data_IF_052948820819
#
_entry.id   IF_052948820819
#
_cell.length_a   1.000
_cell.length_b   1.000
_cell.length_c   1.000
_cell.angle_alpha   90.00
_cell.angle_beta   90.00
_cell.angle_gamma   90.00
#
_symmetry.space_group_name_H-M   'P 1'
#
loop_
_entity.id
_entity.type
_entity.pdbx_description
1 polymer ?
#
# COMPACT_ATOMS: atom_id res chain seq x y z
N UNK A 1 21.31 -15.06 -4.15
CA UNK A 1 22.67 -15.16 -3.67
C UNK A 1 22.81 -15.67 -2.28
N UNK A 2 24.14 -16.80 -1.38
CA UNK A 2 24.06 -16.66 -0.02
C UNK A 2 24.82 -15.42 0.40
N UNK A 3 24.73 -15.46 1.60
CA UNK A 3 25.47 -14.03 2.20
C UNK A 3 26.63 -14.28 1.76
N UNK A 4 27.59 -13.16 0.99
CA UNK A 4 29.24 -13.06 0.70
C UNK A 4 30.04 -12.57 1.52
N UNK A 5 31.08 -13.22 1.78
CA UNK A 5 31.89 -11.77 3.25
C UNK A 5 32.54 -11.54 2.27
N UNK A 6 33.42 -10.54 2.05
CA UNK A 6 34.29 -10.11 1.15
C UNK A 6 35.79 -8.92 2.08
N UNK A 7 36.76 -8.83 2.29
CA UNK A 7 37.57 -8.57 3.30
C UNK A 7 37.85 -7.02 2.48
N UNK A 8 37.58 -5.96 3.11
CA UNK A 8 38.01 -4.52 2.86
C UNK A 8 39.57 -4.24 2.68
N UNK A 9 40.06 -3.80 1.34
CA UNK A 9 41.43 -4.00 0.87
C UNK A 9 42.07 -2.89 1.39
N UNK A 10 43.05 -3.10 2.20
CA UNK A 10 43.73 -2.34 3.40
C UNK A 10 42.62 -1.91 4.99
N UNK A 11 42.08 -2.47 5.26
CA UNK A 11 41.56 -2.28 6.73
C UNK A 11 41.24 -4.04 6.56
N UNK A 12 42.40 -4.50 7.65
CA UNK A 12 42.21 -6.13 7.87
C UNK A 12 40.46 -6.39 8.96
N UNK A 13 40.20 -5.60 9.61
CA UNK A 13 39.26 -5.47 10.37
C UNK A 13 37.83 -5.19 9.74
N UNK A 14 37.73 -4.93 8.63
CA UNK A 14 36.63 -4.81 8.32
C UNK A 14 36.14 -5.27 7.34
N UNK A 15 34.92 -5.69 7.13
CA UNK A 15 34.43 -7.15 6.45
C UNK A 15 33.17 -6.53 5.60
N UNK A 16 32.98 -7.09 3.73
CA UNK A 16 32.04 -6.32 3.20
C UNK A 16 30.90 -7.71 3.31
N UNK A 17 29.54 -7.59 3.99
CA UNK A 17 28.29 -8.29 3.99
C UNK A 17 27.64 -8.09 2.52
N UNK A 18 27.80 -9.24 1.96
CA UNK A 18 26.48 -8.65 0.95
C UNK A 18 24.98 -10.07 1.17
N UNK A 19 23.65 -9.28 1.76
CA UNK A 19 22.71 -10.41 2.01
C UNK A 19 22.03 -9.48 0.81
N UNK A 20 20.96 -10.99 -0.08
CA UNK A 20 20.47 -10.45 -0.89
C UNK A 20 20.54 -10.76 -2.25
N UNK A 21 19.89 -10.21 -3.38
CA UNK A 21 18.54 -10.05 -3.26
C UNK A 21 17.65 -11.38 -2.75
N UNK A 22 17.86 -12.38 -3.34
CA UNK A 22 17.37 -13.85 -2.53
C UNK A 22 17.92 -14.11 -1.35
N UNK A 23 16.86 -13.19 -0.22
CA UNK A 23 17.01 -13.62 1.40
C UNK A 23 15.78 -13.92 1.84
N UNK A 24 14.94 -14.43 3.23
CA UNK A 24 13.97 -13.96 3.88
C UNK A 24 13.76 -13.07 3.80
N UNK A 25 14.98 -12.43 4.74
CA UNK A 25 14.59 -11.29 5.52
C UNK A 25 14.73 -9.90 4.14
N UNK A 26 15.00 -9.85 3.12
CA UNK A 26 15.15 -8.51 2.58
C UNK A 26 14.25 -8.50 1.66
N UNK A 27 12.84 -8.82 2.42
CA UNK A 27 11.43 -8.25 1.78
C UNK A 27 11.23 -8.84 0.06
N UNK A 28 11.77 -9.93 -0.13
CA UNK A 28 11.62 -10.55 -1.41
C UNK A 28 13.00 -10.56 -2.49
N UNK A 29 13.29 -9.33 -3.10
CA UNK A 29 14.53 -8.56 -3.71
C UNK A 29 15.49 -7.80 -3.53
N UNK A 30 15.43 -7.17 -2.27
CA UNK A 30 16.40 -6.27 -1.45
C UNK A 30 17.85 -6.52 -1.65
N UNK A 31 19.00 -6.07 -2.19
CA UNK A 31 20.12 -6.36 -2.06
C UNK A 31 20.49 -5.65 -1.10
N UNK A 32 21.39 -6.10 -0.11
CA UNK A 32 21.83 -5.15 0.77
C UNK A 32 23.87 -5.23 0.52
N UNK A 33 24.23 -4.30 0.58
CA UNK A 33 25.89 -4.52 0.79
C UNK A 33 26.10 -3.68 2.52
N UNK A 34 26.83 -4.33 3.73
CA UNK A 34 26.99 -4.02 4.69
C UNK A 34 28.61 -3.96 4.84
N UNK A 35 29.16 -2.71 4.97
CA UNK A 35 30.94 -2.57 5.64
C UNK A 35 30.51 -3.11 7.44
N UNK A 36 30.86 -3.70 7.74
CA UNK A 36 30.80 -4.17 9.24
C UNK A 36 32.05 -3.93 9.42
N UNK A 37 32.08 -3.62 11.09
CA UNK A 37 33.48 -3.45 12.11
C UNK A 37 33.09 -4.62 12.94
N UNK A 38 33.49 -6.27 13.01
CA UNK A 38 33.06 -7.00 14.25
C UNK A 38 31.75 -7.05 13.94
N UNK A 39 31.20 -7.28 14.63
CA UNK A 39 29.04 -6.94 14.30
C UNK A 39 28.21 -5.63 13.91
N UNK A 40 29.36 -4.68 14.61
CA UNK A 40 28.57 -3.53 14.35
C UNK A 40 28.85 -2.78 12.19
N UNK A 41 27.01 -2.46 12.03
CA UNK A 41 27.12 -2.07 10.49
C UNK A 41 28.08 -0.34 10.75
N UNK A 42 29.28 -0.10 10.32
CA UNK A 42 29.68 1.03 9.80
C UNK A 42 29.52 1.92 8.50
N UNK A 43 28.41 0.82 7.43
CA UNK A 43 27.75 1.10 6.42
C UNK A 43 26.82 0.89 5.89
N UNK A 44 25.97 0.99 5.42
CA UNK A 44 24.74 0.53 4.83
C UNK A 44 24.76 0.91 3.16
N UNK A 45 24.95 0.16 2.01
CA UNK A 45 24.14 0.75 0.55
C UNK A 45 23.40 -0.51 -0.07
N UNK A 46 21.82 -0.04 -0.22
CA UNK A 46 21.18 -0.82 -0.53
C UNK A 46 21.01 -0.63 -2.54
N UNK A 47 20.88 -1.97 -2.81
CA UNK A 47 20.40 -2.24 -4.59
C UNK A 47 19.14 -2.80 -5.20
N UNK A 48 18.94 -1.96 -5.52
CA UNK A 48 17.14 -1.83 -6.01
C UNK A 48 17.28 -2.16 -7.49
N UNK A 49 15.86 -2.63 -7.84
CA UNK A 49 15.78 -2.79 -9.82
C UNK A 49 15.69 -4.27 -9.93
N UNK A 50 15.85 -5.64 -9.20
CA UNK A 50 15.80 -6.71 -9.29
C UNK A 50 14.18 -7.15 -9.87
N UNK A 51 13.25 -6.47 -9.30
CA UNK A 51 11.64 -6.12 -9.28
C UNK A 51 11.11 -5.84 -10.75
N UNK A 52 12.25 -5.08 -11.39
CA UNK A 52 11.99 -4.05 -12.13
C UNK A 52 10.90 -4.40 -13.69
N UNK A 53 10.00 -4.23 -13.82
CA UNK A 53 9.16 -4.48 -14.97
C UNK A 53 9.00 -3.10 -15.85
N UNK A 54 9.50 -1.99 -15.31
CA UNK A 54 8.65 -1.31 -16.31
C UNK A 54 7.46 -0.66 -16.46
N UNK A 55 6.43 -0.71 -14.96
CA UNK A 55 5.34 -0.49 -15.03
C UNK A 55 5.35 1.36 -15.60
N UNK A 56 5.92 2.21 -15.22
CA UNK A 56 5.73 3.60 -15.97
C UNK A 56 5.63 3.87 -17.21
N UNK A 57 6.72 3.08 -17.96
CA UNK A 57 6.90 2.74 -19.30
C UNK A 57 5.45 2.07 -20.34
N UNK A 58 5.12 1.01 -19.73
CA UNK A 58 3.82 0.25 -19.52
C UNK A 58 2.42 1.04 -20.16
N UNK A 59 2.44 2.06 -19.01
CA UNK A 59 0.88 3.16 -19.01
C UNK A 59 1.82 4.28 -20.49
N UNK A 60 2.54 3.85 -21.09
CA UNK A 60 2.35 5.05 -22.20
C UNK A 60 2.20 4.27 -23.47
N UNK A 61 2.09 3.15 -23.00
CA UNK A 61 1.49 2.04 -24.47
C UNK A 61 0.08 1.18 -24.09
N UNK A 62 -0.36 0.97 -22.96
CA UNK A 62 -1.45 1.02 -22.61
C UNK A 62 -2.61 2.02 -23.07
N UNK A 63 -4.10 1.36 -22.75
CA UNK A 63 -4.88 2.87 -22.41
C UNK A 63 -4.87 2.60 -21.21
N UNK A 64 -5.77 3.76 -20.36
CA UNK A 64 -6.42 3.98 -19.26
C UNK A 64 -7.03 3.46 -18.23
N UNK A 65 -7.71 2.25 -19.11
CA UNK A 65 -8.85 1.11 -19.07
C UNK A 65 -7.75 0.08 -18.20
N UNK A 66 -6.59 -0.49 -19.45
CA UNK A 66 -5.75 -1.61 -19.29
C UNK A 66 -4.74 -0.97 -18.13
N UNK A 67 -4.57 0.02 -17.83
CA UNK A 67 -3.55 0.58 -16.87
C UNK A 67 -3.60 0.03 -15.55
N UNK A 68 -5.19 -0.32 -15.48
CA UNK A 68 -5.45 -0.46 -14.08
C UNK A 68 -5.02 -1.92 -13.20
N UNK A 69 -4.83 -2.39 -13.95
CA UNK A 69 -4.04 -3.74 -14.16
C UNK A 69 -2.78 -4.10 -14.14
N UNK A 70 -2.20 -2.99 -14.25
CA UNK A 70 -0.78 -2.98 -13.67
C UNK A 70 -0.62 -2.58 -12.04
N UNK A 71 -1.37 -1.57 -12.05
CA UNK A 71 -1.38 -1.03 -10.34
C UNK A 71 -1.47 -1.62 -9.36
N UNK A 72 -2.26 -2.80 -9.74
CA UNK A 72 -2.69 -3.33 -9.17
C UNK A 72 -1.16 -4.30 -8.78
N UNK A 73 -0.39 -4.62 -9.10
CA UNK A 73 1.21 -5.41 -9.56
C UNK A 73 2.32 -4.68 -8.72
N UNK A 74 1.81 -3.13 -8.36
CA UNK A 74 2.85 -2.43 -7.84
C UNK A 74 2.85 -3.01 -6.47
N UNK A 75 1.99 -2.09 -5.55
CA UNK A 75 2.20 -2.99 -4.17
C UNK A 75 0.60 -3.99 -4.34
N UNK A 76 1.57 -5.29 -4.35
CA UNK A 76 0.72 -6.60 -4.29
C UNK A 76 0.03 -6.85 -3.45
N UNK A 77 0.16 -6.17 -1.91
CA UNK A 77 -0.41 -6.05 -0.79
C UNK A 77 -1.44 -5.07 -0.26
N UNK A 78 -1.54 -4.48 -1.34
CA UNK A 78 -2.18 -3.14 -0.99
C UNK A 78 -2.89 -2.58 -2.80
N UNK A 79 -3.53 -3.67 -3.22
CA UNK A 79 -3.89 -3.35 -4.71
C UNK A 79 -5.08 -2.39 -5.18
N UNK A 80 -5.93 -2.36 -4.61
CA UNK A 80 -7.17 -1.79 -3.87
C UNK A 80 -6.72 -0.28 -4.00
N UNK A 81 -5.48 -0.21 -3.31
CA UNK A 81 -4.77 1.30 -3.30
C UNK A 81 -4.83 2.01 -3.80
N UNK A 82 -3.58 1.41 -5.10
CA UNK A 82 -3.06 1.45 -6.31
C UNK A 82 -4.03 1.91 -7.04
N UNK A 83 -4.88 0.81 -7.18
CA UNK A 83 -6.25 1.08 -8.42
C UNK A 83 -7.12 2.39 -7.60
N UNK A 84 -7.24 2.66 -6.70
CA UNK A 84 -8.14 4.52 -5.95
C UNK A 84 -6.90 4.98 -6.57
N UNK A 85 -5.60 5.47 -6.47
CA UNK A 85 -4.56 6.17 -7.45
C UNK A 85 -4.97 6.50 -8.20
N UNK A 86 -4.54 5.52 -9.28
CA UNK A 86 -4.99 5.80 -10.26
C UNK A 86 -6.09 6.05 -11.08
N UNK A 87 -7.48 5.77 -10.53
CA UNK A 87 -8.64 5.83 -11.02
C UNK A 87 -8.99 7.57 -10.61
N UNK A 88 -8.30 7.90 -9.50
CA UNK A 88 -8.96 9.17 -8.91
C UNK A 88 -7.64 10.46 -9.83
N UNK A 89 -6.70 9.93 -9.99
CA UNK A 89 -5.78 10.78 -10.88
C UNK A 89 -6.85 10.85 -12.57
N UNK A 90 -6.69 9.96 -13.17
CA UNK A 90 -7.47 9.82 -14.09
C UNK A 90 -9.24 10.32 -13.91
N UNK A 91 -9.64 10.59 -13.03
CA UNK A 91 -11.14 11.33 -12.97
C UNK A 91 -11.10 12.19 -12.72
N UNK A 92 -9.82 13.24 -12.25
CA UNK A 92 -9.24 13.94 -11.82
C UNK A 92 -9.51 14.77 -13.16
N UNK A 93 -8.22 14.94 -14.33
CA UNK A 93 -8.50 14.75 -15.56
C UNK A 93 -9.40 15.33 -16.18
N UNK A 94 -10.41 13.71 -15.86
CA UNK A 94 -11.69 13.91 -16.87
C UNK A 94 -12.59 15.24 -16.42
N UNK A 95 -12.37 15.71 -15.63
CA UNK A 95 -13.53 16.47 -14.57
C UNK A 95 -14.79 15.43 -14.27
N UNK A 96 -14.29 13.94 -13.78
CA UNK A 96 -15.59 13.11 -13.96
C UNK A 96 -15.95 13.02 -12.21
N UNK A 97 -17.55 12.96 -12.14
CA UNK A 97 -17.78 13.19 -10.86
C UNK A 97 -18.48 11.93 -10.81
N UNK A 98 -17.92 10.91 -9.45
CA UNK A 98 -18.55 9.30 -9.26
C UNK A 98 -19.60 9.87 -7.77
N UNK A 99 -19.79 8.78 -8.46
CA UNK A 99 -21.64 8.33 -7.62
C UNK A 99 -20.75 8.34 -5.76
N UNK A 100 -21.80 9.09 -4.72
CA UNK A 100 -21.60 8.78 -3.26
C UNK A 100 -21.19 7.39 -3.00
N UNK A 101 -22.13 6.69 -3.49
CA UNK A 101 -21.95 5.18 -2.88
C UNK A 101 -20.96 4.19 -3.65
N UNK A 102 -20.27 4.84 -4.97
CA UNK A 102 -19.21 4.38 -5.18
C UNK A 102 -18.45 4.77 -4.48
N UNK A 103 -17.69 6.06 -3.80
CA UNK A 103 -16.92 6.55 -3.03
C UNK A 103 -17.01 6.06 -1.69
N UNK A 104 -17.63 5.45 -1.11
CA UNK A 104 -18.04 4.81 0.09
C UNK A 104 -17.66 3.43 -0.05
N UNK A 105 -18.13 3.07 -1.09
CA UNK A 105 -17.66 1.22 -1.07
C UNK A 105 -16.15 1.49 -1.20
N UNK A 106 -15.77 2.05 -2.45
CA UNK A 106 -13.98 2.76 -1.92
C UNK A 106 -13.02 2.49 -0.72
N UNK A 107 -13.97 3.52 -0.18
CA UNK A 107 -13.11 4.20 1.19
C UNK A 107 -13.25 2.32 1.67
N UNK A 108 -14.32 1.33 2.27
CA UNK A 108 -14.54 0.76 3.46
C UNK A 108 -13.89 -0.58 2.68
N UNK A 109 -13.32 -0.53 1.03
CA UNK A 109 -12.09 -1.94 0.51
C UNK A 109 -10.91 -1.44 0.74
N UNK A 110 -10.92 -0.04 0.55
CA UNK A 110 -9.48 0.57 0.49
C UNK A 110 -8.81 0.07 2.09
N UNK A 111 -9.50 0.72 3.15
CA UNK A 111 -9.52 0.31 4.11
C UNK A 111 -9.28 -0.77 4.97
N UNK A 112 -10.22 -1.79 4.65
CA UNK A 112 -10.08 -3.27 4.75
C UNK A 112 -8.64 -3.75 4.06
N UNK A 113 -8.31 -2.97 3.09
CA UNK A 113 -6.69 -3.27 2.20
C UNK A 113 -5.84 -2.81 2.73
N UNK A 114 -5.73 -2.12 3.81
CA UNK A 114 -4.94 -1.00 4.78
C UNK A 114 -4.59 -2.51 6.10
N UNK A 115 -5.81 -2.75 6.53
CA UNK A 115 -5.83 -4.26 7.27
C UNK A 115 -5.02 -5.00 7.09
N UNK A 116 -5.77 -5.17 6.37
CA UNK A 116 -4.68 -6.74 5.86
C UNK A 116 -3.72 -6.63 5.19
N UNK A 117 -3.28 -5.53 4.44
CA UNK A 117 -1.33 -5.00 4.48
C UNK A 117 -0.79 -5.49 6.06
N UNK A 118 -1.24 -4.26 6.67
CA UNK A 118 -1.05 -4.30 7.96
C UNK A 118 -0.77 -5.78 8.68
N UNK A 119 -1.81 -6.43 8.63
CA UNK A 119 -1.34 -8.25 9.12
C UNK A 119 -0.37 -9.06 8.29
N UNK A 120 -0.18 -8.41 6.75
CA UNK A 120 0.85 -9.20 6.14
C UNK A 120 2.20 -8.81 6.91
N UNK A 121 2.49 -7.36 7.30
CA UNK A 121 3.41 -7.04 7.55
C UNK A 121 4.39 -7.37 9.08
N UNK A 122 2.98 -7.56 9.97
CA UNK A 122 2.80 -7.80 11.30
C UNK A 122 3.39 -9.29 11.41
N UNK A 123 2.76 -10.20 10.69
CA UNK A 123 3.43 -11.53 10.61
C UNK A 123 4.55 -11.75 10.16
N UNK A 124 5.23 -10.94 9.10
CA UNK A 124 6.60 -11.41 8.55
C UNK A 124 7.63 -10.44 9.27
N UNK A 125 7.29 -9.05 9.87
CA UNK A 125 8.18 -8.84 10.88
C UNK A 125 8.27 -9.41 12.42
N UNK A 126 7.37 -10.31 12.65
CA UNK A 126 7.37 -11.39 13.59
C UNK A 126 8.12 -12.43 13.65
N UNK A 127 7.93 -12.96 12.35
CA UNK A 127 8.59 -14.11 12.16
C UNK A 127 9.80 -14.04 12.06
N UNK A 128 10.31 -12.68 11.46
CA UNK A 128 11.88 -12.33 11.57
C UNK A 128 12.53 -12.12 12.40
N UNK A 129 12.06 -11.76 13.57
CA UNK A 129 12.43 -11.22 15.29
C UNK A 129 12.07 -12.94 15.94
N UNK A 130 11.55 -14.09 15.41
CA UNK A 130 11.39 -15.25 15.74
C UNK A 130 9.78 -15.54 16.26
N UNK A 131 9.13 -14.96 16.27
CA UNK A 131 7.63 -15.41 17.10
C UNK A 131 6.72 -15.61 15.45
N UNK A 132 7.11 -16.51 15.22
CA UNK A 132 6.62 -17.39 14.01
C UNK A 132 5.16 -17.77 14.21
N UNK A 133 4.63 -18.14 15.87
CA UNK A 133 3.02 -17.86 15.62
C UNK A 133 2.11 -16.92 15.02
N UNK A 134 3.01 -15.40 15.58
CA UNK A 134 2.27 -14.46 14.72
C UNK A 134 1.72 -14.39 13.40
N UNK A 135 2.70 -15.14 12.55
CA UNK A 135 2.43 -14.93 11.22
C UNK A 135 0.69 -16.21 10.58
N UNK A 136 1.09 -16.96 11.30
CA UNK A 136 -0.41 -17.77 11.33
C UNK A 136 -1.71 -17.35 12.14
N UNK A 137 -1.49 -16.44 12.94
CA UNK A 137 -2.57 -15.74 13.51
C UNK A 137 -2.69 -14.49 13.09
N UNK A 138 -1.78 -14.03 12.31
CA UNK A 138 -2.78 -12.64 11.37
C UNK A 138 -2.66 -12.76 9.78
N UNK A 139 -2.64 -14.32 9.22
CA UNK A 139 -3.06 -14.65 8.18
C UNK A 139 -4.52 -15.59 7.77
N UNK A 140 -4.77 -16.17 9.59
CA UNK A 140 -5.92 -16.19 9.69
C UNK A 140 -7.01 -15.28 9.66
N UNK A 141 -6.63 -13.94 9.68
CA UNK A 141 -7.92 -13.03 9.91
C UNK A 141 -7.66 -12.76 8.77
N UNK A 142 -6.74 -12.43 7.76
CA UNK A 142 -6.15 -12.03 6.23
C UNK A 142 -6.91 -12.72 5.24
N UNK A 143 -7.10 -13.91 5.77
CA UNK A 143 -8.16 -14.75 4.95
C UNK A 143 -9.69 -14.61 4.75
N UNK A 144 -9.98 -13.83 5.83
CA UNK A 144 -11.54 -13.55 5.95
C UNK A 144 -11.90 -12.15 5.13
N UNK A 145 -10.47 -11.54 4.85
CA UNK A 145 -10.55 -10.59 4.17
C UNK A 145 -10.36 -10.49 2.93
N UNK A 146 -9.66 -11.60 2.44
CA UNK A 146 -9.56 -11.68 0.93
C UNK A 146 -10.64 -12.75 0.26
N UNK A 147 -11.50 -13.24 1.66
CA UNK A 147 -12.70 -14.01 0.89
C UNK A 147 -13.93 -12.93 0.81
N UNK A 148 -13.72 -11.57 1.22
CA UNK A 148 -14.74 -10.33 1.24
C UNK A 148 -13.76 -10.20 -0.26
N UNK A 149 -12.75 -9.43 -0.55
CA UNK A 149 -12.48 -9.38 -2.10
C UNK A 149 -12.54 -10.24 -3.00
N UNK A 150 -12.21 -11.59 -2.95
CA UNK A 150 -13.49 -12.71 -3.80
C UNK A 150 -14.68 -12.46 -4.04
N UNK A 151 -15.53 -12.15 -2.85
CA UNK A 151 -17.00 -12.40 -3.44
C UNK A 151 -17.20 -10.72 -4.28
N UNK A 152 -16.90 -9.75 -3.88
CA UNK A 152 -17.13 -8.13 -4.51
C UNK A 152 -16.25 -8.65 -6.12
N UNK A 153 -15.49 -8.71 -6.22
CA UNK A 153 -14.53 -8.85 -7.44
C UNK A 153 -13.86 -10.18 -8.30
N UNK A 154 -14.80 -11.61 -7.46
CA UNK A 154 -13.73 -12.72 -8.35
C UNK A 154 -12.62 -12.89 -7.68
N UNK A 155 -11.39 -11.94 -7.54
CA UNK A 155 -10.56 -12.63 -7.24
C UNK A 155 -9.82 -12.20 -5.37
N UNK A 156 -9.08 -12.62 -5.53
CA UNK A 156 -8.61 -12.92 -4.27
C UNK A 156 -7.91 -11.70 -3.52
N UNK A 157 -6.80 -11.31 -4.56
CA UNK A 157 -5.54 -10.45 -4.41
C UNK A 157 -5.91 -9.26 -5.41
N UNK A 158 -5.46 -9.49 -6.84
CA UNK A 158 -5.65 -8.45 -7.69
C UNK A 158 -6.37 -8.59 -8.31
N UNK A 159 -7.24 -7.99 -7.79
CA UNK A 159 -8.76 -7.54 -7.61
C UNK A 159 -9.30 -6.71 -9.23
N UNK A 160 -8.48 -5.46 -9.54
CA UNK A 160 -8.95 -4.58 -10.47
C UNK A 160 -10.15 -4.11 -10.66
N UNK A 161 -10.75 -3.85 -8.85
CA UNK A 161 -12.14 -3.64 -8.83
C UNK A 161 -12.71 -2.50 -9.08
N UNK A 162 -11.45 -1.35 -8.55
CA UNK A 162 -11.93 0.19 -8.88
C UNK A 162 -11.74 0.45 -10.38
N UNK A 163 -12.80 0.61 -10.93
CA UNK A 163 -12.37 1.49 -11.96
C UNK A 163 -12.65 3.06 -12.42
N UNK A 164 -12.68 3.47 -13.61
CA UNK A 164 -12.51 5.00 -14.06
C UNK A 164 -14.01 5.07 -14.17
N UNK A 165 -14.37 5.95 -13.31
CA UNK A 165 -15.67 6.44 -13.32
C UNK A 165 -17.10 5.40 -12.18
N UNK A 166 -16.09 4.57 -11.07
CA UNK A 166 -16.42 3.80 -10.24
C UNK A 166 -16.30 2.44 -10.09
N UNK A 167 -16.78 1.36 -9.84
CA UNK A 167 -16.20 0.50 -9.37
C UNK A 167 -16.52 -0.71 -10.81
N UNK A 168 -16.26 -1.88 -11.10
CA UNK A 168 -16.26 -2.79 -12.00
C UNK A 168 -17.60 -3.50 -12.23
N UNK A 169 -18.66 -3.69 -10.92
CA UNK A 169 -19.75 -4.17 -10.52
C UNK A 169 -20.47 -4.07 -9.26
N UNK A 170 -21.18 -3.92 -9.32
CA UNK A 170 -22.85 -3.68 -7.71
C UNK A 170 -21.99 -4.96 -6.87
N UNK A 171 -21.86 -4.56 -5.86
CA UNK A 171 -21.42 -5.79 -4.76
C UNK A 171 -22.44 -6.83 -4.47
N UNK A 172 -22.34 -8.01 -4.62
CA UNK A 172 -23.46 -9.31 -4.50
C UNK A 172 -23.97 -8.67 -3.15
N UNK A 173 -25.37 -9.04 -2.74
CA UNK A 173 -26.15 -9.53 -2.11
C UNK A 173 -25.32 -10.36 -0.89
N UNK A 174 -25.17 -9.91 0.17
CA UNK A 174 -24.70 -10.83 1.48
C UNK A 174 -23.26 -10.09 2.06
N UNK A 175 -22.32 -9.23 1.20
CA UNK A 175 -21.13 -9.19 1.03
C UNK A 175 -21.09 -8.22 2.24
N UNK A 176 -21.74 -7.28 2.65
CA UNK A 176 -22.31 -6.49 4.04
C UNK A 176 -21.66 -7.52 5.21
N UNK A 177 -22.52 -7.91 5.00
CA UNK A 177 -23.03 -9.22 6.53
C UNK A 177 -21.37 -9.69 6.93
N UNK A 178 -20.85 -10.15 5.67
CA UNK A 178 -19.51 -10.88 5.45
C UNK A 178 -18.36 -9.90 6.54
N UNK A 179 -18.59 -8.34 5.85
CA UNK A 179 -17.63 -7.50 6.67
C UNK A 179 -18.33 -7.34 8.14
N UNK A 180 -19.65 -7.14 8.28
CA UNK A 180 -20.16 -6.86 9.85
C UNK A 180 -19.50 -8.27 10.53
N UNK A 181 -19.67 -9.39 10.00
CA UNK A 181 -18.44 -10.46 10.74
C UNK A 181 -17.77 -10.46 11.12
N UNK A 182 -16.47 -9.92 10.09
CA UNK A 182 -14.99 -9.33 10.48
C UNK A 182 -14.84 -8.15 11.18
N UNK A 183 -15.39 -6.88 11.19
CA UNK A 183 -16.06 -6.15 11.74
C UNK A 183 -16.05 -6.60 13.75
N UNK A 184 -16.60 -7.43 13.74
CA UNK A 184 -17.58 -8.28 14.80
C UNK A 184 -16.20 -8.43 15.96
N UNK A 185 -15.48 -9.25 14.80
CA UNK A 185 -14.67 -10.30 15.52
C UNK A 185 -13.00 -9.73 15.11
N UNK A 186 -12.48 -9.05 14.59
CA UNK A 186 -11.37 -8.24 14.51
C UNK A 186 -10.64 -7.63 16.10
N UNK A 187 -11.58 -6.69 16.72
CA UNK A 187 -11.06 -5.85 17.76
C UNK A 187 -10.47 -7.21 18.82
N UNK A 188 -11.06 -8.31 19.38
CA UNK A 188 -11.13 -8.85 20.24
C UNK A 188 -9.18 -10.03 19.25
N UNK A 189 -9.17 -10.07 18.26
CA UNK A 189 -8.08 -10.73 17.42
C UNK A 189 -6.73 -9.67 17.78
N UNK A 190 -6.97 -8.11 17.40
CA UNK A 190 -6.19 -7.39 17.62
C UNK A 190 -5.53 -7.30 19.06
N UNK A 191 -6.43 -7.71 20.29
CA UNK A 191 -5.89 -8.08 21.53
C UNK A 191 -5.28 -8.51 21.45
N UNK A 192 -5.27 -10.38 20.83
CA UNK A 192 -5.10 -11.14 21.06
C UNK A 192 -3.21 -11.18 20.68
N UNK A 193 -3.16 -10.54 19.18
CA UNK A 193 -1.66 -10.15 18.64
C UNK A 193 -1.12 -9.21 19.87
N UNK A 194 -1.66 -8.03 20.09
CA UNK A 194 -0.41 -7.18 21.56
C UNK A 194 -0.19 -8.02 22.44
N UNK A 195 -1.58 -9.01 23.06
CA UNK A 195 -0.84 -9.70 24.27
C UNK A 195 0.24 -10.83 23.86
N UNK A 196 0.25 -10.87 22.76
CA UNK A 196 1.73 -11.86 22.57
C UNK A 196 3.19 -11.53 22.74
N UNK A 197 3.20 -10.08 22.37
CA UNK A 197 3.97 -9.07 21.94
C UNK A 197 4.49 -8.33 22.72
N UNK A 198 2.97 -7.38 23.43
CA UNK A 198 3.43 -6.17 24.41
C UNK A 198 4.37 -6.42 25.45
N UNK A 199 3.91 -7.57 26.20
CA UNK A 199 5.25 -8.11 27.44
C UNK A 199 6.43 -9.20 27.07
N UNK A 200 6.65 -9.19 25.74
CA UNK A 200 7.61 -10.30 25.41
C UNK A 200 9.08 -9.65 25.31
N UNK A 201 9.72 -10.04 26.20
CA UNK A 201 11.53 -9.76 26.23
C UNK A 201 11.98 -9.42 25.25
N UNK A 202 11.77 -10.45 24.62
CA UNK A 202 12.86 -10.58 22.80
C UNK A 202 12.34 -9.39 22.10
N UNK A 203 10.55 -9.68 21.96
CA UNK A 203 10.44 -8.20 21.37
C UNK A 203 10.55 -6.85 21.56
N UNK A 204 10.94 -6.61 22.79
CA UNK A 204 10.75 -5.17 23.14
C UNK A 204 12.50 -5.36 22.84
N UNK A 205 13.34 -6.03 23.48
CA UNK A 205 14.95 -5.67 23.12
C UNK A 205 15.41 -5.54 21.63
N UNK A 206 14.49 -6.22 21.18
CA UNK A 206 14.42 -6.33 19.56
C UNK A 206 14.30 -4.74 18.63
N UNK A 207 13.13 -4.03 19.11
CA UNK A 207 12.50 -2.90 18.42
C UNK A 207 12.80 -1.95 19.06
N UNK A 208 12.99 -1.72 20.69
CA UNK A 208 12.95 -0.27 21.23
C UNK A 208 14.25 0.36 21.67
N UNK A 209 14.27 1.23 21.05
CA UNK A 209 15.56 1.78 20.96
C UNK A 209 16.31 1.62 19.78
N UNK A 210 16.08 0.59 18.73
CA UNK A 210 16.32 0.26 17.59
C UNK A 210 16.17 0.40 16.63
N UNK A 211 16.95 1.39 15.18
CA UNK A 211 16.43 2.03 13.86
C UNK A 211 15.74 3.30 14.22
N UNK A 212 16.27 4.16 15.36
CA UNK A 212 15.70 6.01 15.77
C UNK A 212 16.10 6.36 14.50
N UNK A 213 14.67 7.35 13.92
CA UNK A 213 15.30 8.53 12.97
C UNK A 213 14.15 9.31 13.83
N UNK A 214 14.97 10.89 13.66
CA UNK A 214 14.03 11.54 14.53
C UNK A 214 13.03 12.68 13.61
N UNK A 215 12.26 13.06 14.03
CA UNK A 215 10.80 13.84 12.98
C UNK A 215 11.23 14.07 11.98
N UNK A 216 12.36 15.40 12.12
CA UNK A 216 13.16 16.14 11.45
C UNK A 216 14.20 15.66 10.53
N UNK A 217 14.50 14.66 10.53
CA UNK A 217 15.18 13.76 9.78
C UNK A 217 14.40 12.78 8.76
N UNK A 218 12.94 12.65 9.92
CA UNK A 218 12.24 11.57 8.84
C UNK A 218 11.55 12.33 7.96
N UNK A 219 10.72 13.70 8.18
CA UNK A 219 10.31 14.64 7.10
C UNK A 219 12.02 15.36 5.93
N UNK A 220 13.09 15.51 6.43
CA UNK A 220 14.18 15.51 5.47
C UNK A 220 14.32 14.35 4.49
N UNK A 221 13.79 13.24 4.75
CA UNK A 221 14.15 11.92 3.98
C UNK A 221 13.04 11.88 3.26
N UNK A 222 11.89 12.64 3.25
CA UNK A 222 10.62 12.20 2.64
C UNK A 222 9.84 11.32 3.18
N UNK A 223 10.27 11.20 4.08
CA UNK A 223 9.22 9.54 5.11
C UNK A 223 7.54 9.93 4.78
N UNK A 224 6.92 8.86 4.61
CA UNK A 224 5.39 8.68 4.94
C UNK A 224 4.81 7.76 5.57
N UNK A 225 3.72 7.71 5.70
CA UNK A 225 2.84 7.31 6.11
C UNK A 225 3.19 6.73 7.94
N UNK A 226 2.99 5.23 8.44
CA UNK A 226 3.18 5.10 9.42
C UNK A 226 4.69 5.29 9.96
N UNK A 227 5.87 5.06 9.02
CA UNK A 227 7.45 5.41 8.75
C UNK A 227 7.36 6.88 9.54
N UNK A 228 6.98 7.51 9.12
CA UNK A 228 7.12 8.84 9.62
C UNK A 228 5.65 9.18 10.65
N UNK A 229 5.05 9.18 10.74
CA UNK A 229 4.14 8.71 12.09
C UNK A 229 5.07 8.24 13.48
N UNK A 230 5.42 7.09 13.34
CA UNK A 230 6.22 6.36 14.51
C UNK A 230 7.73 7.71 14.87
N UNK A 231 8.09 8.97 14.22
CA UNK A 231 8.29 10.01 14.42
C UNK A 231 7.76 10.72 14.92
N UNK A 232 6.59 10.69 15.61
CA UNK A 232 6.04 11.93 15.71
C UNK A 232 5.27 12.76 14.87
N UNK A 233 5.38 12.79 13.62
CA UNK A 233 5.08 13.80 12.74
C UNK A 233 3.65 13.28 12.51
N UNK A 234 2.80 14.23 12.84
CA UNK A 234 1.17 14.36 12.63
C UNK A 234 0.56 14.31 11.33
N UNK A 235 0.86 13.32 10.00
CA UNK A 235 0.75 13.64 8.46
C UNK A 235 -0.07 12.21 8.08
N UNK A 236 -0.96 13.07 7.66
CA UNK A 236 -2.29 11.90 7.10
C UNK A 236 -2.77 12.64 5.68
N UNK A 237 -2.46 12.25 4.83
CA UNK A 237 -3.01 12.42 2.98
C UNK A 237 -4.48 12.22 3.55
N UNK A 238 -5.30 11.88 3.86
CA UNK A 238 -7.00 11.51 4.16
C UNK A 238 -7.49 12.64 5.06
N UNK A 239 -6.69 13.37 5.53
CA UNK A 239 -6.97 14.47 6.47
C UNK A 239 -6.10 15.86 5.89
N UNK A 240 -5.18 16.00 5.43
CA UNK A 240 -4.78 17.01 4.79
C UNK A 240 -5.48 17.28 3.29
N UNK A 241 -5.49 16.27 2.56
CA UNK A 241 -6.27 16.61 1.07
C UNK A 241 -7.45 15.44 0.76
N UNK A 242 -8.21 15.52 1.43
CA UNK A 242 -9.58 14.47 1.78
C UNK A 242 -9.84 14.01 0.36
N UNK A 243 -10.26 12.84 0.13
CA UNK A 243 -10.35 12.71 -1.28
C UNK A 243 -11.68 11.44 -0.88
N UNK A 244 -12.32 10.95 -1.95
CA UNK A 244 -13.38 9.59 -2.10
C UNK A 244 -14.05 9.56 -0.89
N UNK A 245 -14.56 10.81 -0.28
CA UNK A 245 -15.26 11.58 0.52
C UNK A 245 -14.61 10.94 2.31
N UNK A 246 -13.59 10.74 2.40
CA UNK A 246 -12.81 10.69 3.75
C UNK A 246 -13.42 11.89 4.81
N UNK A 247 -13.56 12.95 4.19
CA UNK A 247 -14.09 14.10 5.05
C UNK A 247 -14.94 13.38 5.99
N UNK A 248 -15.97 12.91 5.83
CA UNK A 248 -17.43 12.28 6.18
C UNK A 248 -17.28 11.65 6.84
N UNK A 249 -15.55 11.05 7.57
CA UNK A 249 -15.29 9.71 8.33
C UNK A 249 -14.62 10.81 9.26
N UNK A 250 -15.16 9.90 10.58
CA UNK A 250 -14.25 10.13 12.28
C UNK A 250 -13.34 9.13 12.62
N UNK A 251 -11.94 9.72 12.24
CA UNK A 251 -11.18 8.94 12.83
C UNK A 251 -9.81 9.59 13.34
N UNK A 252 -9.02 8.95 14.07
CA UNK A 252 -7.31 10.04 14.48
C UNK A 252 -6.39 9.71 13.74
N UNK A 253 -5.26 10.37 13.38
CA UNK A 253 -3.85 9.84 12.82
C UNK A 253 -3.31 9.26 14.56
N UNK A 254 -3.14 8.26 14.59
CA UNK A 254 -1.85 8.00 15.34
C UNK A 254 -0.55 7.91 14.94
N UNK A 255 0.26 8.82 16.01
CA UNK A 255 1.63 9.10 16.07
C UNK A 255 2.51 8.83 17.54
N UNK A 256 4.03 8.37 17.26
CA UNK A 256 4.34 7.90 18.73
C UNK A 256 6.00 8.55 18.48
N UNK A 257 6.61 9.74 19.16
CA UNK A 257 7.48 10.68 19.83
C UNK A 257 8.75 9.66 18.69
N UNK A 258 8.77 8.55 19.33
CA UNK A 258 10.11 7.74 20.17
C UNK A 258 10.67 7.31 18.37
N UNK A 259 10.26 7.16 17.63
CA UNK A 259 10.93 7.26 16.03
C UNK A 259 11.78 5.67 15.55
N UNK A 260 10.96 4.80 17.25
CA UNK A 260 12.13 3.44 16.73
C UNK A 260 11.05 2.40 15.79
N UNK A 261 12.17 1.30 15.60
CA UNK A 261 11.09 -0.19 15.69
C UNK A 261 9.90 -0.29 15.93
N UNK A 262 9.74 0.19 17.47
CA UNK A 262 8.91 0.09 18.33
C UNK A 262 7.48 0.74 18.23
N UNK A 263 7.65 2.23 17.92
CA UNK A 263 7.06 3.06 17.81
C UNK A 263 6.31 3.08 16.79
N UNK A 264 7.37 2.48 15.35
CA UNK A 264 6.50 2.04 13.92
C UNK A 264 5.35 0.87 14.07
N UNK A 265 5.48 0.20 15.05
CA UNK A 265 4.86 -0.98 15.03
C UNK A 265 3.41 -0.96 15.86
N UNK A 266 3.68 0.29 16.97
CA UNK A 266 3.01 0.83 17.63
C UNK A 266 1.05 1.72 17.06
N UNK A 267 2.56 2.09 15.88
CA UNK A 267 1.20 2.99 14.54
C UNK A 267 0.87 2.41 13.87
N UNK A 268 1.51 1.28 13.41
CA UNK A 268 0.66 0.13 12.44
C UNK A 268 -0.91 -0.57 13.21
N UNK A 269 -0.45 -0.87 14.02
CA UNK A 269 -1.31 -1.62 15.27
C UNK A 269 -2.37 -0.49 15.59
N UNK A 270 -2.23 1.16 15.94
CA UNK A 270 -3.12 1.88 16.21
C UNK A 270 -4.32 2.29 14.74
N UNK A 271 -2.95 2.67 13.62
CA UNK A 271 -4.18 2.45 12.51
C UNK A 271 -4.87 1.46 11.70
N UNK A 272 -5.02 0.12 12.48
CA UNK A 272 -5.55 -1.02 12.58
C UNK A 272 -6.86 -0.71 12.99
N UNK A 273 -7.18 -0.08 13.82
CA UNK A 273 -8.19 0.08 14.84
C UNK A 273 -8.58 1.31 14.03
N UNK A 274 -8.39 2.19 13.69
CA UNK A 274 -8.96 3.25 13.02
C UNK A 274 -9.40 3.26 12.08
N UNK A 275 -9.10 2.70 10.62
CA UNK A 275 -9.68 1.65 9.89
C UNK A 275 -10.40 0.82 10.23
N UNK A 276 -10.27 0.26 11.25
CA UNK A 276 -11.96 -0.55 11.49
C UNK A 276 -12.65 0.42 11.93
N UNK A 277 -12.44 1.58 12.53
CA UNK A 277 -14.03 2.41 12.83
C UNK A 277 -14.03 2.73 11.42
N UNK A 278 -13.43 3.27 10.23
CA UNK A 278 -13.68 3.62 8.76
C UNK A 278 -14.56 2.88 8.51
N UNK A 279 -14.53 1.51 8.54
CA UNK A 279 -15.12 0.35 8.12
C UNK A 279 -16.67 0.31 8.35
N UNK A 280 -16.80 0.33 10.01
CA UNK A 280 -18.22 0.35 10.38
C UNK A 280 -18.64 1.77 10.44
N UNK A 281 -18.33 2.90 9.81
CA UNK A 281 -18.97 4.07 9.86
C UNK A 281 -19.54 3.83 8.17
N UNK A 282 -18.62 3.47 7.32
CA UNK A 282 -18.79 3.35 6.04
C UNK A 282 -19.76 1.92 5.67
N UNK A 283 -20.21 1.23 6.70
CA UNK A 283 -20.49 0.05 6.79
C UNK A 283 -22.48 0.90 6.70
N UNK A 284 -22.25 1.47 8.18
CA UNK A 284 -23.73 2.42 8.74
C UNK A 284 -24.11 2.98 8.28
N UNK A 285 -23.80 4.27 7.43
CA UNK A 285 -23.88 5.01 6.72
C UNK A 285 -23.89 4.75 5.04
N UNK A 286 -23.74 3.89 4.34
CA UNK A 286 -23.52 3.47 2.79
C UNK A 286 -24.86 3.69 2.28
N UNK A 287 -24.60 4.87 1.49
CA UNK A 287 -25.99 5.35 0.58
C UNK A 287 -26.20 4.73 -0.40
N UNK A 288 -27.67 4.97 -0.99
CA UNK A 288 -27.96 3.94 -2.06
C UNK A 288 -27.90 4.67 -3.11
N UNK A 289 -28.11 4.09 -4.54
CA UNK A 289 -27.67 4.95 -5.64
C UNK A 289 -26.45 3.96 -6.34
N UNK A 290 -26.34 4.76 -7.93
CA UNK A 290 -25.29 3.78 -8.48
C UNK A 290 -24.02 3.60 -8.24
N UNK A 291 -23.53 2.73 -8.90
CA UNK A 291 -22.09 2.31 -8.31
C UNK A 291 -21.09 3.39 -9.56
N UNK A 292 -22.00 3.26 -10.28
CA UNK A 292 -20.97 3.72 -11.70
C UNK A 292 -21.74 5.59 -12.34
N UNK A 293 -20.83 6.03 -12.35
CA UNK A 293 -21.22 7.36 -13.13
C UNK A 293 -21.52 6.98 -14.13
N UNK A 294 -22.36 8.10 -14.56
CA UNK A 294 -23.62 8.11 -15.77
C UNK A 294 -22.63 8.71 -16.83
N UNK A 295 -21.41 8.30 -17.25
CA UNK A 295 -20.57 8.63 -18.67
C UNK A 295 -20.27 7.64 -19.65
N UNK A 296 -21.28 7.36 -20.65
CA UNK A 296 -21.29 6.21 -21.20
C UNK A 296 -20.35 6.59 -22.62
N UNK A 297 -19.42 7.19 -22.85
CA UNK A 297 -17.91 7.63 -23.23
C UNK A 297 -16.91 7.03 -22.56
N UNK A 298 -17.18 6.83 -21.71
CA UNK A 298 -15.51 6.57 -20.64
C UNK A 298 -16.12 5.31 -19.78
N UNK A 299 -17.44 4.97 -18.77
CA UNK A 299 -17.76 4.24 -17.95
C UNK A 299 -18.56 2.96 -18.84
N UNK A 300 -17.88 1.78 -19.03
CA UNK A 300 -18.60 0.35 -19.75
C UNK A 300 -20.06 0.09 -19.08
N UNK A 301 -20.87 0.01 -19.93
CA UNK A 301 -22.29 -0.16 -20.03
C UNK A 301 -22.41 -1.31 -19.23
N UNK A 302 -23.48 -1.64 -18.91
CA UNK A 302 -24.27 -2.65 -18.05
C UNK A 302 -24.65 -3.74 -19.45
N UNK A 303 -23.93 -5.15 -19.14
CA UNK A 303 -24.46 -6.06 -19.86
C UNK A 303 -25.53 -6.36 -20.62
N UNK A 304 -26.64 -6.29 -19.73
CA UNK A 304 -28.50 -6.37 -20.52
C UNK A 304 -28.51 -4.99 -21.35
N UNK A 305 -27.87 -4.13 -21.03
CA UNK A 305 -27.95 -2.81 -21.96
C UNK A 305 -27.78 -3.36 -23.40
N UNK A 306 -26.85 -3.56 -22.99
CA UNK A 306 -25.43 -3.81 -24.58
C UNK A 306 -26.36 -4.78 -25.79
N UNK A 307 -27.87 -5.42 -25.07
CA UNK A 307 -28.64 -6.37 -25.49
C UNK A 307 -29.83 -6.24 -26.44
N UNK A 308 -30.22 -4.84 -25.41
CA UNK A 308 -31.15 -3.72 -26.43
C UNK A 308 -31.20 -2.28 -26.77
N UNK A 309 -29.83 -2.03 -26.39
CA UNK A 309 -29.50 -0.87 -26.78
C UNK A 309 -27.98 -0.76 -27.73
N UNK A 310 -28.57 -0.13 -28.81
CA UNK A 310 -27.63 0.20 -29.96
C UNK A 310 -26.32 0.73 -29.40
N UNK A 311 -26.81 1.90 -29.17
CA UNK A 311 -25.90 3.01 -28.60
C UNK A 311 -25.14 2.58 -27.63
N UNK A 312 -25.52 1.63 -26.29
CA UNK A 312 -24.77 0.79 -25.41
C UNK A 312 -23.77 0.06 -25.78
N UNK A 313 -24.05 -0.68 -26.87
CA UNK A 313 -23.07 -1.57 -27.71
C UNK A 313 -22.15 -1.04 -28.63
N UNK A 314 -22.50 0.19 -29.58
CA UNK A 314 -21.68 0.79 -30.24
C UNK A 314 -20.59 1.71 -29.03
N UNK A 315 -20.82 2.04 -27.83
CA UNK A 315 -19.67 2.95 -26.68
C UNK A 315 -19.11 1.83 -26.00
N UNK A 316 -19.63 0.48 -25.82
CA UNK A 316 -18.42 -0.86 -25.67
C UNK A 316 -17.78 -1.10 -26.19
N UNK A 317 -18.24 -1.08 -27.83
CA UNK A 317 -17.14 -1.43 -28.65
C UNK A 317 -16.26 -0.40 -28.63
N UNK A 318 -16.49 1.00 -28.77
CA UNK A 318 -15.57 2.21 -28.60
C UNK A 318 -14.62 2.19 -27.77
N UNK A 319 -15.00 1.94 -26.67
CA UNK A 319 -14.21 2.25 -24.83
C UNK A 319 -13.17 0.50 -25.06
N UNK A 320 -13.80 -0.37 -25.94
CA UNK A 320 -12.61 -1.64 -25.62
C UNK A 320 -11.47 -1.43 -26.37
N UNK A 321 -12.11 -1.37 -28.31
CA UNK A 321 -11.36 -1.18 -28.75
C UNK A 321 -10.28 0.00 -29.11
N UNK A 322 -10.73 1.15 -28.51
CA UNK A 322 -10.01 2.71 -29.05
C UNK A 322 -9.78 3.15 -27.76
N UNK A 323 -10.46 2.47 -26.43
CA UNK A 323 -10.18 3.48 -25.11
C UNK A 323 -11.09 4.83 -25.39
N UNK A 324 -10.74 5.71 -24.40
CA UNK A 324 -11.41 7.20 -23.92
C UNK A 324 -10.57 8.07 -24.01
N UNK A 325 -10.58 8.82 -24.42
CA UNK A 325 -9.88 10.48 -24.75
C UNK A 325 -9.95 11.69 -23.66
N UNK A 326 -9.28 11.61 -22.47
CA UNK A 326 -9.14 12.66 -21.28
C UNK A 326 -8.61 14.00 -22.69
N UNK A 327 -9.14 14.93 -21.62
CA UNK A 327 -8.11 16.26 -22.32
C UNK A 327 -6.96 16.41 -21.82
N UNK A 328 -6.44 17.14 -22.83
CA UNK A 328 -4.78 17.37 -23.07
C UNK A 328 -4.49 18.15 -21.63
N UNK A 329 -3.57 17.97 -21.08
CA UNK A 329 -3.51 18.53 -19.67
C UNK A 329 -2.46 17.33 -18.61
N UNK A 330 -2.52 18.11 -17.44
CA UNK A 330 -2.08 17.35 -16.17
C UNK A 330 -2.49 17.42 -14.89
N UNK A 331 -2.39 16.25 -14.27
CA UNK A 331 -2.45 16.09 -12.74
C UNK A 331 -1.62 15.15 -11.83
N UNK A 332 -1.90 15.96 -10.73
CA UNK A 332 -0.92 14.86 -9.94
C UNK A 332 -2.27 14.91 -8.34
N UNK A 333 -2.27 13.49 -8.14
CA UNK A 333 -3.24 12.82 -7.23
C UNK A 333 -2.88 11.88 -6.22
N UNK A 334 -2.44 12.56 -4.79
CA UNK A 334 -2.20 11.44 -3.43
C UNK A 334 -3.23 11.00 -3.03
N UNK A 335 -2.99 9.68 -2.52
CA UNK A 335 -3.46 9.17 -1.44
C UNK A 335 -2.63 8.69 -0.61
N UNK A 336 -3.38 8.45 0.66
CA UNK A 336 -2.34 7.63 2.24
C UNK A 336 -2.92 5.98 2.01
N UNK A 337 -2.13 5.57 0.92
CA UNK A 337 -1.96 3.81 1.13
C UNK A 337 -1.61 3.36 2.48
N UNK A 338 -1.18 2.34 2.59
CA UNK A 338 -0.91 1.59 4.13
C UNK A 338 0.74 1.97 4.53
N UNK A 339 1.71 2.02 3.22
CA UNK A 339 2.83 2.27 3.61
C UNK A 339 3.29 3.93 3.60
N UNK A 340 2.08 4.78 3.05
CA UNK A 340 2.19 6.31 3.41
C UNK A 340 1.64 6.57 2.12
N UNK A 341 1.82 7.80 1.49
CA UNK A 341 1.36 8.81 0.80
C UNK A 341 1.92 7.79 -0.81
N UNK A 342 1.19 7.45 -1.54
CA UNK A 342 0.89 7.25 -3.01
C UNK A 342 0.54 8.40 -3.60
N UNK A 343 1.12 8.89 -4.70
CA UNK A 343 1.12 10.23 -5.98
C UNK A 343 1.10 9.41 -7.30
N UNK A 344 -0.03 9.84 -8.10
CA UNK A 344 0.17 9.29 -9.35
C UNK A 344 0.39 10.81 -10.51
N UNK A 345 1.40 11.04 -10.99
CA UNK A 345 1.41 12.29 -11.97
C UNK A 345 0.56 11.64 -13.24
N UNK A 346 -0.05 12.30 -13.53
CA UNK A 346 -0.59 12.06 -15.24
C UNK A 346 -0.68 13.13 -16.37
N UNK A 347 0.31 12.93 -17.18
CA UNK A 347 0.01 14.03 -18.34
C UNK A 347 -0.57 13.19 -19.65
N UNK A 348 -1.78 14.14 -20.07
CA UNK A 348 -2.35 13.62 -21.21
C UNK A 348 -2.19 14.08 -22.15
N UNK A 349 -2.15 14.08 -24.12
CA UNK A 349 -2.01 14.70 -24.88
C UNK A 349 -3.93 14.75 -25.73
N UNK A 350 -4.61 13.82 -25.42
CA UNK A 350 -5.88 13.77 -25.44
C UNK A 350 -5.58 12.66 -26.29
N UNK A 351 -5.02 11.89 -26.21
CA UNK A 351 -4.99 10.06 -26.71
C UNK A 351 -5.19 9.34 -25.96
N UNK A 352 -5.66 8.07 -25.93
CA UNK A 352 -6.56 6.79 -25.02
C UNK A 352 -5.65 6.11 -24.52
N UNK A 353 -4.27 6.65 -24.51
CA UNK A 353 -2.99 6.32 -23.37
C UNK A 353 -2.14 7.69 -22.48
N UNK A 354 -1.97 7.33 -21.81
CA UNK A 354 -0.88 8.37 -21.25
C UNK A 354 -0.05 9.07 -21.49
N UNK A 355 0.37 9.94 -22.45
CA UNK A 355 1.23 10.50 -22.80
C UNK A 355 2.76 10.42 -21.49
N UNK A 356 2.63 10.66 -20.35
CA UNK A 356 3.60 10.31 -18.82
C UNK A 356 2.90 10.10 -17.93
N UNK A 357 2.83 8.79 -17.46
CA UNK A 357 2.37 8.41 -16.07
C UNK A 357 3.73 8.45 -15.19
N UNK A 358 4.11 8.86 -14.18
CA UNK A 358 4.62 9.13 -13.05
C UNK A 358 4.61 8.36 -11.65
N UNK A 359 5.05 7.95 -10.84
CA UNK A 359 4.52 7.25 -9.50
C UNK A 359 5.42 7.75 -8.79
N UNK A 360 5.19 8.81 -8.07
CA UNK A 360 5.74 8.93 -6.34
C UNK A 360 4.63 7.17 -5.45
N UNK A 361 5.93 6.71 -5.18
CA UNK A 361 5.85 5.46 -4.29
C UNK A 361 6.29 5.69 -2.54
N UNK A 362 5.79 5.40 -2.09
CA UNK A 362 5.85 5.56 -0.71
C UNK A 362 7.14 4.82 -0.01
N UNK A 363 7.34 3.67 -0.83
CA UNK A 363 8.39 2.13 -0.29
C UNK A 363 9.46 2.88 -0.80
N UNK A 364 9.58 3.59 -1.99
CA UNK A 364 11.13 4.13 -2.45
C UNK A 364 11.37 5.37 -1.75
N UNK A 365 10.71 6.44 -1.52
CA UNK A 365 10.97 6.99 -0.42
C UNK A 365 11.67 6.56 0.57
N UNK A 366 10.41 5.86 1.45
CA UNK A 366 10.86 5.78 3.21
C UNK A 366 12.30 4.20 2.86
N UNK A 367 12.24 4.00 1.95
CA UNK A 367 13.84 2.53 1.93
C UNK A 367 14.82 4.01 2.06
N UNK A 368 15.11 5.12 1.30
CA UNK A 368 16.26 6.22 1.60
C UNK A 368 16.57 5.95 3.38
N UNK A 369 15.71 6.12 3.79
CA UNK A 369 16.24 6.49 5.53
C UNK A 369 16.84 5.35 6.12
N UNK A 370 16.88 4.09 5.26
CA UNK A 370 17.62 2.96 5.69
C UNK A 370 18.64 2.59 5.93
N UNK A 371 20.02 3.31 5.23
CA UNK A 371 21.39 3.52 5.95
C UNK A 371 21.46 4.16 7.18
N UNK A 372 20.45 5.04 7.12
CA UNK A 372 20.98 6.23 8.49
C UNK A 372 20.13 5.63 9.79
N UNK A 373 18.84 4.69 9.45
CA UNK A 373 18.22 3.96 10.53
C UNK A 373 19.23 2.44 11.41
N UNK A 374 20.30 1.90 10.40
CA UNK A 374 21.11 0.60 10.13
C UNK A 374 22.53 1.31 10.85
N UNK A 375 23.26 2.36 10.46
CA UNK A 375 24.43 2.25 10.89
C UNK A 375 24.68 2.85 12.49
N UNK A 376 26.12 2.12 12.67
CA UNK A 376 25.88 2.12 13.91
C UNK A 376 25.21 1.07 14.70
N UNK A 377 24.74 0.42 14.11
CA UNK A 377 23.99 -0.85 15.09
C UNK A 377 24.45 -2.21 14.72
N UNK A 378 23.65 -2.88 15.62
CA UNK A 378 24.65 -4.36 15.20
C UNK A 378 23.93 -5.42 14.24
N UNK A 379 24.73 -5.81 13.33
CA UNK A 379 23.92 -6.56 11.91
C UNK A 379 22.62 -7.36 12.73
N UNK A 380 22.44 -7.90 13.78
CA UNK A 380 21.27 -8.69 14.19
C UNK A 380 19.89 -7.56 13.99
N UNK A 381 20.19 -6.33 14.17
CA UNK A 381 19.38 -5.36 14.09
C UNK A 381 18.98 -4.76 12.65
N UNK A 382 19.64 -5.00 11.99
CA UNK A 382 19.79 -5.08 10.22
C UNK A 382 18.10 -5.33 9.67
N UNK A 383 17.88 -6.79 10.28
CA UNK A 383 16.02 -7.57 9.85
C UNK A 383 15.39 -6.24 10.54
N UNK A 384 15.05 -6.02 11.89
CA UNK A 384 14.46 -5.62 12.20
C UNK A 384 14.02 -4.04 12.12
N UNK A 385 14.83 -3.26 11.22
CA UNK A 385 15.58 -2.07 10.52
C UNK A 385 14.38 -2.16 9.47
N UNK A 386 14.89 -3.32 8.76
CA UNK A 386 14.49 -3.20 7.39
C UNK A 386 12.30 -3.45 7.44
N UNK A 387 12.46 -4.48 8.08
CA UNK A 387 10.97 -4.77 8.84
C UNK A 387 9.97 -3.98 9.04
N UNK A 388 10.89 -2.71 10.15
CA UNK A 388 9.92 -1.64 10.43
C UNK A 388 9.37 -0.87 9.41
N UNK A 389 10.06 -0.14 8.14
CA UNK A 389 9.76 0.29 7.65
C UNK A 389 8.70 0.08 6.43
N UNK A 390 8.21 -1.29 6.18
CA UNK A 390 7.28 -2.39 5.49
C UNK A 390 7.41 -2.04 3.56
N UNK A 391 8.54 -2.15 3.35
CA UNK A 391 9.01 -1.51 2.03
C UNK A 391 8.15 -2.89 0.73
N UNK A 392 7.82 -2.57 0.19
CA UNK A 392 7.41 -3.90 -1.12
C UNK A 392 8.05 -2.95 -2.24
N UNK A 393 8.81 -4.43 -2.69
CA UNK A 393 9.65 -3.93 -3.70
C UNK A 393 9.22 -3.91 -5.20
N UNK A 394 8.02 -4.50 -5.60
CA UNK A 394 7.12 -3.94 -6.72
C UNK A 394 7.15 -3.04 -7.05
N UNK A 395 6.67 -2.05 -5.67
CA UNK A 395 6.61 -0.13 -5.71
C UNK A 395 7.51 0.05 -5.33
N UNK A 396 8.54 0.06 -5.32
CA UNK A 396 9.98 0.43 -5.52
C UNK A 396 10.95 0.43 -6.91
N UNK A 397 10.69 -1.03 -7.11
CA UNK A 397 11.43 -0.99 -8.67
C UNK A 397 10.19 -0.53 -9.28
N UNK A 398 9.05 -0.44 -9.66
CA UNK A 398 8.43 -0.15 -10.73
C UNK A 398 8.46 -0.22 -12.09
#
# INVERSE_FOLDING_TARGET
>A
MPVTLEKVPGQEERVILSMGPQHPSTHGVLRLVLELEGETVVRALYDIGYLHTGFEKSFEHLTYSQDITLTDRMDYLAPLSNNLGFCLATEKLLDLEIPPRAQWIRVLLTELTRIQSHLVWLGTHAIDLGAMSMFLYCFREREDILRIFEMVSGQRMMTSYFRIGGLALEPPLGWLKRVEKFVKKFPERLEEYEGLLKNNPIWLRRTQGIGTISGEDAVAFGLSGPSVRGSGVKWDVRKSEPYSSYEKFDFEIPTRPEGDVYARYRVRVAEMRESLKIVQQAMDGLPEGPVKANAPHIVMPERESMKTSIEALIYHFKIVTEGFHPPAGEVYQSIESPRGELGFYMVSDGSPRPFRCHVRAPSFANLQALPRIMEGRLIADVVACIGSIDVVLGEIDR
#
